data_IF_173166761369
#
_entry.id   IF_173166761369
#
_cell.length_a   1.000
_cell.length_b   1.000
_cell.length_c   1.000
_cell.angle_alpha   90.00
_cell.angle_beta   90.00
_cell.angle_gamma   90.00
#
_symmetry.space_group_name_H-M   'P 1'
#
loop_
_entity.id
_entity.type
_entity.pdbx_description
1 polymer ?
#
# COMPACT_ATOMS: atom_id res chain seq x y z
N UNK A 1 20.10 -6.94 -5.74
CA UNK A 1 20.63 -6.25 -4.52
C UNK A 1 21.10 -4.57 -4.86
N UNK A 2 20.94 -4.61 -5.64
CA UNK A 2 21.62 -2.54 -6.36
C UNK A 2 20.24 -2.10 -6.05
N UNK A 3 19.09 -2.26 -6.01
CA UNK A 3 17.94 -1.05 -5.46
C UNK A 3 18.39 -0.61 -4.06
N UNK A 4 18.34 -1.49 -3.15
CA UNK A 4 18.38 -1.07 -1.59
C UNK A 4 19.68 -0.28 -1.27
N UNK A 5 20.17 -0.31 -2.17
CA UNK A 5 21.48 0.88 -2.01
C UNK A 5 21.22 2.41 -2.14
N UNK A 6 20.80 2.58 -3.57
CA UNK A 6 20.31 4.12 -4.42
C UNK A 6 18.88 4.40 -3.53
N UNK A 7 17.98 3.86 -3.03
CA UNK A 7 16.74 4.27 -2.57
C UNK A 7 16.94 4.64 -0.80
N UNK A 8 17.82 3.73 -0.36
CA UNK A 8 18.23 4.18 1.09
C UNK A 8 18.70 5.83 1.87
N UNK A 9 20.00 5.60 -0.06
CA UNK A 9 20.97 6.82 -0.15
C UNK A 9 19.88 8.84 0.08
N UNK A 10 19.19 8.10 -0.79
CA UNK A 10 18.40 9.28 -1.27
C UNK A 10 16.67 9.58 0.02
N UNK A 11 16.51 8.82 0.41
CA UNK A 11 15.44 9.01 1.86
C UNK A 11 16.06 9.41 3.19
N UNK A 12 15.83 10.70 3.17
CA UNK A 12 16.36 11.18 4.78
C UNK A 12 16.30 9.92 5.89
N UNK A 13 17.56 9.92 6.60
CA UNK A 13 17.59 9.08 7.87
C UNK A 13 16.00 8.87 8.50
N UNK A 14 15.42 9.76 9.03
CA UNK A 14 14.21 10.11 9.55
C UNK A 14 13.19 9.65 9.04
N UNK A 15 12.99 9.19 7.70
CA UNK A 15 11.78 8.31 6.78
C UNK A 15 12.44 7.27 6.53
N UNK A 16 13.48 6.86 7.08
CA UNK A 16 13.61 5.71 6.60
C UNK A 16 13.04 4.61 7.69
N UNK A 17 11.81 4.15 7.91
CA UNK A 17 11.10 3.73 9.21
C UNK A 17 10.13 2.75 8.54
N UNK A 18 9.66 2.31 8.96
CA UNK A 18 8.45 0.89 8.95
C UNK A 18 7.70 1.09 7.98
N UNK A 19 6.79 2.41 7.75
CA UNK A 19 5.64 2.23 6.62
C UNK A 19 5.80 3.59 6.18
N UNK A 20 7.23 4.40 6.49
CA UNK A 20 7.17 5.45 5.57
C UNK A 20 6.50 7.15 6.69
N UNK A 21 5.91 6.73 7.90
CA UNK A 21 5.03 7.84 8.27
C UNK A 21 5.58 8.06 9.76
N UNK A 22 6.81 8.86 9.68
CA UNK A 22 7.03 8.99 10.78
C UNK A 22 6.42 9.10 11.93
N UNK A 23 4.97 10.16 11.77
CA UNK A 23 3.69 11.32 12.40
C UNK A 23 3.63 10.52 13.16
N UNK A 24 3.08 8.76 12.20
CA UNK A 24 1.86 7.81 12.64
C UNK A 24 2.68 6.80 13.10
N UNK A 25 3.72 6.82 13.36
CA UNK A 25 4.78 5.32 14.13
C UNK A 25 5.04 6.09 15.23
N UNK A 26 4.80 7.42 15.44
CA UNK A 26 5.64 7.31 16.75
C UNK A 26 3.71 7.50 17.91
N UNK A 27 2.88 7.21 16.95
CA UNK A 27 1.32 7.15 17.67
C UNK A 27 1.48 5.55 18.09
N UNK A 28 2.36 4.89 17.50
CA UNK A 28 2.23 3.30 18.08
C UNK A 28 3.24 2.99 18.85
N UNK A 29 2.59 1.90 19.93
CA UNK A 29 3.74 1.72 21.01
C UNK A 29 4.66 0.58 20.64
N UNK A 30 5.50 0.47 21.38
CA UNK A 30 7.02 -0.74 21.67
C UNK A 30 8.10 0.19 20.59
N UNK A 31 8.91 -0.97 20.86
CA UNK A 31 10.27 -0.50 19.81
C UNK A 31 10.36 -0.86 18.33
N UNK A 32 11.13 -0.52 17.79
CA UNK A 32 11.28 -0.65 16.04
C UNK A 32 11.02 -2.19 15.72
N UNK A 33 11.50 -2.91 16.23
CA UNK A 33 11.56 -4.43 15.97
C UNK A 33 9.84 -4.87 16.40
N UNK A 34 9.40 -4.56 17.27
CA UNK A 34 7.98 -4.56 17.90
C UNK A 34 6.98 -4.26 16.40
N UNK A 35 7.33 -3.15 16.36
CA UNK A 35 6.66 -2.30 14.86
C UNK A 35 6.74 -3.27 13.82
N UNK A 36 7.66 -3.97 13.29
CA UNK A 36 8.08 -5.00 12.23
C UNK A 36 6.79 -6.11 12.23
N UNK A 37 6.75 -6.48 13.42
CA UNK A 37 6.11 -7.72 13.55
C UNK A 37 4.58 -7.39 13.80
N UNK A 38 3.81 -6.28 14.43
CA UNK A 38 2.79 -5.53 14.28
C UNK A 38 2.05 -5.49 13.36
N UNK A 39 2.89 -4.71 12.17
CA UNK A 39 2.62 -4.37 11.23
C UNK A 39 2.70 -5.41 9.91
N UNK A 40 3.57 -6.20 10.01
CA UNK A 40 4.30 -7.54 9.22
C UNK A 40 2.72 -8.78 10.02
N UNK A 41 1.51 -9.05 9.66
CA UNK A 41 1.09 -9.96 9.74
C UNK A 41 -0.40 -9.33 10.30
N UNK A 42 -0.67 -7.47 10.72
CA UNK A 42 -2.09 -7.67 10.89
C UNK A 42 -2.47 -6.70 9.70
N UNK A 43 -3.82 -6.79 9.97
CA UNK A 43 -4.95 -5.90 8.89
C UNK A 43 -5.08 -4.33 9.48
N UNK A 44 -4.65 -3.30 9.06
CA UNK A 44 -5.25 -1.50 9.75
C UNK A 44 -6.43 -1.28 8.40
N UNK A 45 -7.37 -0.60 9.39
CA UNK A 45 -8.48 -0.10 8.92
C UNK A 45 -7.92 1.47 8.92
N UNK A 46 -7.86 2.42 7.71
CA UNK A 46 -8.03 3.62 7.52
C UNK A 46 -8.97 4.57 7.05
N UNK A 47 -9.76 4.73 8.36
CA UNK A 47 -10.76 5.72 8.27
C UNK A 47 -11.23 7.36 8.26
N UNK A 48 -11.78 7.86 7.78
CA UNK A 48 -11.98 9.38 7.92
C UNK A 48 -12.97 9.92 6.77
N UNK A 49 -13.03 11.67 6.80
CA UNK A 49 -14.00 12.43 5.77
C UNK A 49 -12.90 12.29 4.65
N UNK A 50 -13.95 12.61 3.64
CA UNK A 50 -13.08 12.76 2.25
C UNK A 50 -11.94 13.66 2.61
N UNK A 51 -11.33 14.40 2.11
CA UNK A 51 -9.85 15.22 1.93
C UNK A 51 -8.48 14.50 3.26
N UNK A 52 -9.31 13.36 4.42
CA UNK A 52 -8.71 13.39 5.17
C UNK A 52 -6.93 12.73 4.90
N UNK A 53 -6.97 12.80 3.63
CA UNK A 53 -5.25 11.80 3.65
C UNK A 53 -5.36 10.65 3.75
N UNK A 54 -6.38 9.60 3.11
CA UNK A 54 -6.49 8.22 3.20
C UNK A 54 -5.61 7.52 2.31
N UNK A 55 -5.73 8.21 1.14
CA UNK A 55 -5.06 7.82 -0.13
C UNK A 55 -3.72 7.91 -0.39
N UNK A 56 -3.36 9.00 0.14
CA UNK A 56 -1.92 9.39 0.32
C UNK A 56 -1.07 8.46 1.32
N UNK A 57 -2.11 8.19 2.81
CA UNK A 57 -1.19 7.34 3.43
C UNK A 57 -1.29 6.19 2.81
N UNK A 58 -2.57 5.05 2.81
CA UNK A 58 -2.04 4.22 2.20
C UNK A 58 -0.84 4.52 0.91
N UNK A 59 -0.64 5.26 -0.25
CA UNK A 59 0.04 5.02 -1.47
C UNK A 59 1.57 4.86 -0.50
N UNK A 60 1.93 5.87 0.93
CA UNK A 60 3.24 5.84 1.55
C UNK A 60 3.84 4.53 1.85
N UNK A 61 2.40 4.11 2.47
CA UNK A 61 2.90 2.66 3.13
C UNK A 61 2.98 1.52 2.07
N UNK A 62 2.86 1.84 0.76
CA UNK A 62 3.13 0.82 -0.26
C UNK A 62 4.47 1.42 -0.98
N UNK A 63 4.74 2.43 -1.28
CA UNK A 63 6.16 3.12 -1.66
C UNK A 63 6.99 2.74 -0.77
N UNK A 64 6.37 2.84 -0.05
CA UNK A 64 8.12 2.50 1.22
C UNK A 64 8.29 1.33 0.94
N UNK A 65 7.53 0.58 1.45
CA UNK A 65 7.62 -1.08 1.62
C UNK A 65 7.97 -1.67 0.07
N UNK A 66 7.75 -1.07 -0.84
CA UNK A 66 8.80 -1.30 -2.24
C UNK A 66 10.50 -0.90 -1.95
N UNK A 67 10.25 0.69 -2.17
CA UNK A 67 11.51 0.80 -2.26
C UNK A 67 12.66 0.85 -0.49
N UNK A 68 11.93 0.99 0.38
CA UNK A 68 12.97 0.63 1.92
C UNK A 68 13.08 -1.43 1.62
N UNK A 69 12.33 -2.05 1.57
CA UNK A 69 12.28 -3.66 1.99
C UNK A 69 12.07 -4.00 0.66
N UNK A 70 11.50 -3.81 -0.42
CA UNK A 70 11.61 -4.43 -1.85
C UNK A 70 10.85 -5.40 -1.46
N UNK A 71 9.25 -5.04 -0.78
CA UNK A 71 8.36 -5.69 -0.84
C UNK A 71 7.38 -5.97 -1.45
N UNK A 72 6.66 -6.19 -3.05
CA UNK A 72 5.70 -6.35 -3.66
C UNK A 72 4.51 -5.73 -3.02
N UNK A 73 3.82 -4.97 -3.35
CA UNK A 73 2.20 -4.79 -3.01
C UNK A 73 1.14 -5.13 -3.95
N UNK A 74 -0.26 -4.84 -3.52
CA UNK A 74 -0.97 -4.45 -4.75
C UNK A 74 -1.85 -3.31 -4.00
N UNK A 75 -2.50 -2.54 -4.81
CA UNK A 75 -2.86 -1.51 -4.79
C UNK A 75 -4.50 -1.94 -5.11
N UNK A 76 -5.01 -1.97 -4.86
CA UNK A 76 -6.63 -2.33 -4.78
C UNK A 76 -7.88 -1.03 -4.22
N UNK A 77 -8.42 -0.14 -5.47
CA UNK A 77 -9.52 0.50 -5.27
C UNK A 77 -10.67 0.32 -6.13
N UNK A 78 -11.76 0.82 -5.51
CA UNK A 78 -12.93 1.58 -6.02
C UNK A 78 -13.36 2.61 -7.23
N UNK A 79 -12.37 3.54 -6.47
CA UNK A 79 -12.73 5.03 -6.61
C UNK A 79 -11.70 5.77 -7.97
N UNK A 80 -10.27 5.21 -7.52
CA UNK A 80 -9.26 5.53 -8.14
C UNK A 80 -8.51 4.60 -9.03
N UNK A 81 -8.21 4.19 -10.01
CA UNK A 81 -7.25 3.73 -10.55
C UNK A 81 -5.78 4.26 -9.62
N UNK A 82 -4.82 2.83 -10.27
CA UNK A 82 -3.50 3.55 -10.02
C UNK A 82 -2.63 4.68 -11.05
N UNK A 83 -3.09 4.53 -12.37
CA UNK A 83 -2.32 5.33 -13.31
C UNK A 83 -3.16 7.03 -12.76
N UNK A 84 -4.09 7.21 -12.47
CA UNK A 84 -4.55 8.68 -11.70
C UNK A 84 -4.03 9.03 -10.60
N UNK A 85 -3.65 8.17 -9.82
CA UNK A 85 -2.33 8.30 -8.59
C UNK A 85 -1.27 8.95 -9.14
N UNK A 86 -0.67 7.99 -10.17
CA UNK A 86 0.86 8.08 -10.21
C UNK A 86 0.46 9.62 -10.78
N UNK A 87 -0.45 9.79 -11.80
CA UNK A 87 -0.61 11.74 -12.50
C UNK A 87 -0.51 12.30 -11.04
N UNK A 88 -0.56 12.47 -10.30
CA UNK A 88 -0.78 13.48 -8.87
C UNK A 88 0.65 13.40 -8.31
N UNK A 89 1.33 11.83 -8.91
CA UNK A 89 2.70 11.94 -7.76
C UNK A 89 3.13 12.96 -6.67
N UNK A 90 2.80 12.52 -5.75
CA UNK A 90 2.91 13.94 -4.46
C UNK A 90 4.46 13.98 -4.02
N UNK A 91 5.59 13.76 -4.78
CA UNK A 91 6.85 13.48 -4.85
C UNK A 91 7.06 12.32 -4.23
N UNK A 92 6.66 11.14 -4.44
CA UNK A 92 6.49 9.66 -3.68
C UNK A 92 7.56 9.05 -4.59
N UNK A 93 7.83 9.26 -5.56
CA UNK A 93 8.44 8.47 -7.09
C UNK A 93 7.51 7.41 -7.19
N UNK A 94 6.05 7.94 -7.47
CA UNK A 94 5.27 6.26 -7.54
C UNK A 94 5.56 5.85 -8.97
N UNK A 95 6.10 6.37 -9.97
CA UNK A 95 6.34 5.66 -11.01
C UNK A 95 7.73 4.66 -10.95
N UNK A 96 8.78 4.79 -9.82
CA UNK A 96 9.85 3.50 -9.59
C UNK A 96 9.16 2.69 -9.39
N UNK A 97 8.06 2.18 -8.41
CA UNK A 97 7.72 1.36 -7.60
C UNK A 97 6.52 0.45 -8.82
N UNK A 98 5.90 1.11 -9.87
CA UNK A 98 4.85 0.88 -10.86
C UNK A 98 4.77 -0.71 -11.16
N UNK A 99 6.09 -1.09 -11.64
CA UNK A 99 6.58 -2.84 -11.68
C UNK A 99 6.31 -3.71 -10.45
N UNK A 100 6.33 -2.98 -9.56
CA UNK A 100 6.28 -3.79 -8.32
C UNK A 100 4.99 -3.34 -7.52
N UNK A 101 4.10 -2.81 -8.31
CA UNK A 101 2.82 -2.78 -7.45
C UNK A 101 1.88 -3.17 -8.75
N UNK A 102 1.02 -4.62 -8.10
CA UNK A 102 -0.14 -5.13 -9.12
C UNK A 102 -1.61 -4.00 -9.04
N UNK A 103 -1.75 -4.16 -9.54
CA UNK A 103 -3.46 -2.95 -10.45
C UNK A 103 -4.47 -3.75 -9.84
N UNK A 104 -5.51 -3.16 -9.81
CA UNK A 104 -6.64 -3.58 -9.41
C UNK A 104 -7.37 -4.32 -10.80
N UNK A 105 -7.17 -3.58 -12.25
CA UNK A 105 -7.14 -3.93 -13.68
C UNK A 105 -6.39 -5.81 -14.05
N UNK A 106 -5.03 -5.96 -13.14
CA UNK A 106 -3.97 -6.65 -12.97
C UNK A 106 -4.84 -8.12 -12.59
N UNK A 107 -5.98 -7.98 -11.57
CA UNK A 107 -6.81 -9.29 -10.95
C UNK A 107 -8.01 -9.43 -11.48
N UNK A 108 -8.10 -8.22 -12.53
CA UNK A 108 -9.57 -8.57 -13.16
C UNK A 108 -10.99 -8.12 -11.93
N UNK A 109 -10.56 -7.63 -11.40
CA UNK A 109 -11.70 -7.50 -9.73
C UNK A 109 -12.26 -5.58 -10.30
N UNK A 110 -11.70 -5.15 -11.71
CA UNK A 110 -12.44 -4.10 -11.94
C UNK A 110 -13.55 -4.49 -13.13
N UNK A 111 -13.64 -5.69 -13.84
CA UNK A 111 -14.68 -6.16 -14.12
C UNK A 111 -16.03 -7.04 -13.33
N UNK A 112 -15.71 -7.09 -12.15
CA UNK A 112 -16.66 -7.57 -11.55
C UNK A 112 -17.58 -7.12 -10.56
N UNK A 113 -19.12 -7.03 -10.27
CA UNK A 113 -19.30 -6.51 -9.38
C UNK A 113 -19.18 -6.28 -8.16
N UNK A 114 -19.47 -4.99 -7.82
CA UNK A 114 -19.34 -4.91 -6.21
C UNK A 114 -19.68 -6.03 -5.25
N UNK A 115 -20.86 -6.35 -5.08
CA UNK A 115 -20.85 -7.37 -4.49
C UNK A 115 -20.57 -8.76 -4.41
N UNK A 116 -19.56 -8.83 -5.74
CA UNK A 116 -19.11 -10.03 -5.77
C UNK A 116 -17.59 -10.28 -5.32
N UNK A 117 -16.99 -9.08 -5.56
CA UNK A 117 -15.73 -8.81 -5.23
C UNK A 117 -15.20 -9.55 -3.75
N UNK A 118 -16.09 -9.28 -2.57
CA UNK A 118 -15.56 -10.82 -1.61
C UNK A 118 -15.21 -12.24 -1.85
N UNK A 119 -16.52 -12.39 -2.97
CA UNK A 119 -15.92 -14.21 -2.99
C UNK A 119 -14.85 -13.85 -3.90
N UNK A 120 -14.28 -12.86 -4.89
CA UNK A 120 -13.68 -13.13 -6.03
C UNK A 120 -12.15 -12.81 -5.55
N UNK A 121 -12.00 -12.52 -4.36
CA UNK A 121 -11.05 -12.03 -3.22
C UNK A 121 -10.26 -13.47 -2.28
N UNK A 122 -11.69 -13.86 -2.36
CA UNK A 122 -10.83 -15.36 -1.54
C UNK A 122 -10.69 -16.40 -2.64
N UNK A 123 -11.12 -16.69 -3.84
CA UNK A 123 -10.56 -17.54 -4.89
C UNK A 123 -8.85 -16.67 -4.98
N UNK A 124 -8.95 -15.41 -5.33
CA UNK A 124 -7.70 -15.10 -5.45
C UNK A 124 -6.45 -14.71 -4.16
N UNK A 125 -7.19 -15.00 -2.75
CA UNK A 125 -6.26 -15.34 -1.59
C UNK A 125 -4.97 -16.41 -1.91
N UNK A 126 -4.27 -17.28 -2.35
CA UNK A 126 -3.59 -17.84 -2.01
C UNK A 126 -2.70 -17.16 -3.24
N UNK A 127 -3.34 -16.62 -4.29
CA UNK A 127 -2.36 -16.17 -5.38
C UNK A 127 -1.62 -14.11 -4.74
N UNK A 128 -2.66 -13.68 -4.41
CA UNK A 128 -2.18 -12.31 -3.81
C UNK A 128 -1.37 -12.84 -2.44
N UNK A 129 -1.27 -13.42 -1.62
CA UNK A 129 -0.63 -13.42 -0.57
C UNK A 129 1.18 -14.22 -1.00
N UNK A 130 0.92 -14.80 -2.12
CA UNK A 130 2.27 -15.30 -2.90
C UNK A 130 2.93 -13.74 -3.13
N UNK A 131 1.91 -13.41 -4.11
CA UNK A 131 3.03 -12.17 -5.10
C UNK A 131 2.61 -10.74 -4.30
N UNK A 132 1.68 -10.52 -3.17
CA UNK A 132 2.34 -9.16 -2.66
C UNK A 132 2.02 -9.18 -0.88
N UNK A 133 3.45 -8.67 -0.49
CA UNK A 133 3.54 -8.27 1.14
C UNK A 133 2.66 -7.71 1.90
N UNK A 134 2.12 -6.35 1.10
CA UNK A 134 1.46 -4.98 1.27
C UNK A 134 0.30 -5.23 0.63
N UNK A 135 -1.02 -5.55 0.63
CA UNK A 135 -2.44 -5.19 0.14
C UNK A 135 -3.24 -3.95 0.56
N UNK A 136 -3.64 -3.18 -0.04
CA UNK A 136 -4.41 -1.81 -0.03
C UNK A 136 -5.35 -1.89 -0.44
N UNK A 137 -6.49 -1.64 0.35
CA UNK A 137 -7.89 -2.05 -0.24
C UNK A 137 -8.66 -0.95 0.04
N UNK A 138 -8.96 0.31 -1.17
CA UNK A 138 -9.50 1.74 -0.60
C UNK A 138 -11.07 1.51 -1.60
N UNK A 139 -11.75 2.53 -0.76
CA UNK A 139 -12.80 2.77 -1.44
C UNK A 139 -14.49 3.25 -0.46
N UNK A 140 -15.09 3.85 -1.02
CA UNK A 140 -16.37 4.71 -0.22
C UNK A 140 -17.16 3.39 0.16
N UNK A 141 -17.76 3.33 1.43
CA UNK A 141 -18.54 2.31 1.88
C UNK A 141 -19.18 1.29 0.78
N UNK A 142 -19.02 -0.16 1.06
CA UNK A 142 -19.77 -0.85 0.57
C UNK A 142 -21.11 -1.01 0.75
N UNK A 143 -21.21 -0.35 1.71
CA UNK A 143 -22.67 0.15 1.91
C UNK A 143 -23.26 1.09 0.62
N UNK A 144 -23.65 0.58 -0.42
CA UNK A 144 -24.49 1.36 -1.47
C UNK A 144 -26.29 0.56 -1.37
#
# INVERSE_FOLDING_TARGET
MEMRSRATEEIPNYFRNYIGIPGFERLLPGTEDELREILRGSTFLVEGPPGAGKSIFSMQCLCFGVKLYNEPGIYLSFEENLDNLLERDFNFDLWDIKAHVMRWEDTGLDKVQKREVPERLKELKDKLSREAKIIIITGRDLKG
#
